data_IF_591005073555
#
_entry.id   IF_591005073555
#
_cell.length_a   1.000
_cell.length_b   1.000
_cell.length_c   1.000
_cell.angle_alpha   90.00
_cell.angle_beta   90.00
_cell.angle_gamma   90.00
#
_symmetry.space_group_name_H-M   'P 1'
#
loop_
_entity.id
_entity.type
_entity.pdbx_description
1 polymer ?
#
# COMPACT_ATOMS: atom_id res chain seq x y z
N UNK A 1 -21.19 -8.47 1.70
CA UNK A 1 -19.77 -8.26 2.55
C UNK A 1 -19.47 -8.44 4.14
N UNK A 2 -18.16 -9.32 4.24
CA UNK A 2 -17.74 -9.71 5.38
C UNK A 2 -16.73 -8.68 5.97
N UNK A 3 -17.30 -8.07 7.33
CA UNK A 3 -16.27 -7.52 8.24
C UNK A 3 -15.95 -7.92 8.92
N UNK A 4 -14.57 -7.78 9.59
CA UNK A 4 -13.66 -8.06 10.65
C UNK A 4 -13.65 -7.01 11.47
N UNK A 5 -14.34 -7.43 12.89
CA UNK A 5 -14.25 -6.57 14.02
C UNK A 5 -13.08 -6.52 14.34
N UNK A 6 -12.06 -5.58 14.75
CA UNK A 6 -10.69 -5.20 15.40
C UNK A 6 -10.73 -4.57 16.29
N UNK A 7 -10.58 -4.82 17.29
CA UNK A 7 -10.15 -3.48 18.29
C UNK A 7 -9.09 -2.74 18.87
N UNK A 8 -8.46 -1.80 18.89
CA UNK A 8 -7.57 -1.58 18.51
C UNK A 8 -7.26 -0.50 19.93
N UNK A 9 -6.35 -0.22 20.76
CA UNK A 9 -5.96 0.37 21.38
C UNK A 9 -4.50 1.48 20.98
N UNK A 10 -5.28 2.36 21.44
CA UNK A 10 -4.15 3.67 21.52
C UNK A 10 -3.43 4.46 22.42
N UNK A 11 -2.02 4.61 22.55
CA UNK A 11 -1.57 5.13 23.20
C UNK A 11 -2.30 6.68 23.83
N UNK A 12 -2.09 7.61 24.79
CA UNK A 12 -3.01 8.71 25.57
C UNK A 12 -2.82 9.70 24.59
N UNK A 13 -1.48 10.07 23.75
CA UNK A 13 -1.26 10.59 22.90
C UNK A 13 -1.80 10.90 21.87
N UNK A 14 -2.08 9.55 20.78
CA UNK A 14 -3.24 9.67 19.53
C UNK A 14 -4.68 9.53 20.25
N UNK A 15 -4.98 8.80 21.16
CA UNK A 15 -6.58 9.04 21.60
C UNK A 15 -6.64 10.70 22.28
N UNK A 16 -6.33 11.31 22.45
CA UNK A 16 -6.52 12.59 22.50
C UNK A 16 -6.35 13.65 21.34
N UNK A 17 -5.68 12.90 20.27
CA UNK A 17 -5.32 13.95 19.12
C UNK A 17 -6.92 13.57 17.98
N UNK A 18 -7.24 11.72 18.49
CA UNK A 18 -8.52 11.43 17.46
C UNK A 18 -9.47 11.80 18.26
N UNK A 19 -9.84 12.29 19.66
CA UNK A 19 -10.84 12.62 20.10
C UNK A 19 -11.01 14.13 19.53
N UNK A 20 -10.12 15.12 19.78
CA UNK A 20 -9.83 16.55 19.24
C UNK A 20 -10.18 16.77 17.71
N UNK A 21 -9.76 15.59 17.18
CA UNK A 21 -10.30 15.68 15.70
C UNK A 21 -11.72 15.20 15.33
N UNK A 22 -12.13 14.37 16.29
CA UNK A 22 -13.52 13.81 16.05
C UNK A 22 -14.63 14.73 16.81
N UNK A 23 -14.48 15.86 17.54
CA UNK A 23 -15.12 16.76 18.39
C UNK A 23 -15.03 17.67 16.77
N UNK A 24 -14.12 18.40 16.31
CA UNK A 24 -13.68 19.45 15.61
C UNK A 24 -14.57 18.97 13.84
N UNK A 25 -14.80 17.82 13.84
CA UNK A 25 -15.73 16.95 12.48
C UNK A 25 -16.87 16.56 13.11
N UNK A 26 -17.43 16.96 14.00
CA UNK A 26 -18.52 16.72 14.54
C UNK A 26 -18.76 15.26 14.85
N UNK A 27 -18.37 14.26 14.45
CA UNK A 27 -18.21 12.75 13.98
C UNK A 27 -17.88 11.85 15.56
N UNK A 28 -18.67 10.47 15.60
CA UNK A 28 -18.01 9.40 16.92
C UNK A 28 -16.71 9.31 16.47
N UNK A 29 -15.77 8.84 17.55
CA UNK A 29 -14.52 8.24 17.50
C UNK A 29 -13.97 7.44 16.69
N UNK A 30 -15.15 6.32 17.20
CA UNK A 30 -14.92 4.86 16.65
C UNK A 30 -15.03 5.06 14.90
N UNK A 31 -16.36 6.01 14.32
CA UNK A 31 -16.48 6.16 12.98
C UNK A 31 -15.28 6.99 12.24
N UNK A 32 -14.76 7.78 12.78
CA UNK A 32 -13.27 8.40 12.25
C UNK A 32 -12.35 7.60 11.87
N UNK A 33 -11.85 7.04 13.02
CA UNK A 33 -10.74 6.11 13.14
C UNK A 33 -11.16 4.84 12.18
N UNK A 34 -12.40 4.39 11.92
CA UNK A 34 -12.54 3.80 11.13
C UNK A 34 -12.16 4.29 9.56
N UNK A 35 -12.67 5.27 9.12
CA UNK A 35 -12.29 5.94 7.96
C UNK A 35 -10.93 6.12 7.97
N UNK A 36 -9.84 6.76 8.94
CA UNK A 36 -8.91 7.02 8.91
C UNK A 36 -7.63 5.73 8.59
N UNK A 37 -8.32 4.90 9.23
CA UNK A 37 -7.17 3.13 9.05
C UNK A 37 -8.06 2.94 7.63
N UNK A 38 -8.82 3.03 7.34
CA UNK A 38 -9.57 2.52 5.42
C UNK A 38 -8.44 3.19 4.93
N UNK A 39 -8.41 4.75 4.98
CA UNK A 39 -7.58 5.69 4.47
C UNK A 39 -5.95 5.31 3.99
N UNK A 40 -5.74 5.06 5.13
CA UNK A 40 -4.03 4.91 5.59
C UNK A 40 -4.17 3.46 4.97
N UNK A 41 -4.94 2.70 5.18
CA UNK A 41 -5.26 0.88 4.37
C UNK A 41 -4.65 1.21 2.53
N UNK A 42 -5.59 2.33 1.89
CA UNK A 42 -5.53 2.47 0.91
C UNK A 42 -4.40 2.93 0.34
N UNK A 43 -4.15 3.84 1.12
CA UNK A 43 -2.44 4.50 1.03
C UNK A 43 -1.26 4.14 0.81
N UNK A 44 -1.45 2.89 1.55
CA UNK A 44 -0.24 1.71 1.60
C UNK A 44 -0.58 0.98 0.39
N UNK A 45 -1.08 0.84 -0.09
CA UNK A 45 -1.62 -0.02 -1.62
C UNK A 45 -0.16 0.53 -2.31
N UNK A 46 0.32 -0.42 -3.39
CA UNK A 46 1.89 -0.14 -3.58
C UNK A 46 2.06 1.12 -4.60
N UNK A 47 2.53 2.11 -3.58
CA UNK A 47 3.32 3.09 -4.53
C UNK A 47 4.29 2.62 -5.48
N UNK A 48 4.07 3.06 -6.82
CA UNK A 48 5.16 2.82 -7.91
C UNK A 48 6.42 3.32 -7.13
N UNK A 49 6.81 4.02 -6.53
CA UNK A 49 8.11 4.55 -5.64
C UNK A 49 8.18 3.46 -4.68
N UNK A 50 7.45 2.31 -3.93
CA UNK A 50 7.83 1.47 -3.37
C UNK A 50 8.31 0.21 -4.34
N UNK A 51 7.60 0.26 -5.54
CA UNK A 51 7.78 -0.92 -6.40
C UNK A 51 9.57 -0.71 -7.06
N UNK A 52 10.25 0.58 -6.49
CA UNK A 52 11.34 0.61 -6.75
C UNK A 52 12.40 -0.51 -5.36
N UNK A 53 12.19 0.08 -4.21
CA UNK A 53 12.67 -0.44 -3.37
C UNK A 53 12.67 -1.54 -2.89
N UNK A 54 11.28 -2.43 -3.79
CA UNK A 54 10.56 -3.57 -3.40
C UNK A 54 12.23 -4.37 -4.83
N UNK A 55 12.30 -4.19 -5.88
CA UNK A 55 12.85 -4.60 -6.69
C UNK A 55 14.22 -4.80 -5.98
N UNK A 56 14.67 -3.37 -5.57
CA UNK A 56 16.24 -3.16 -5.14
C UNK A 56 16.71 -4.38 -4.21
N UNK A 57 15.43 -4.82 -3.09
CA UNK A 57 15.44 -5.90 -2.52
C UNK A 57 15.70 -6.98 -3.02
N UNK A 58 15.37 -7.71 -4.53
CA UNK A 58 15.60 -8.46 -4.93
C UNK A 58 16.94 -8.86 -5.75
N UNK A 59 17.68 -9.79 -5.22
CA UNK A 59 19.38 -9.93 -5.60
C UNK A 59 19.46 -10.05 -6.90
N UNK A 60 19.60 -9.63 -8.21
CA UNK A 60 19.44 -9.60 -9.12
C UNK A 60 18.65 -9.01 -10.29
N UNK A 61 17.78 -8.17 -9.47
CA UNK A 61 16.76 -8.09 -10.21
C UNK A 61 16.59 -6.92 -11.46
N UNK A 62 17.71 -6.09 -11.33
CA UNK A 62 18.18 -5.13 -11.89
C UNK A 62 18.87 -5.35 -13.46
N UNK A 63 19.51 -6.14 -13.23
CA UNK A 63 20.57 -7.02 -14.06
C UNK A 63 19.41 -7.90 -15.05
N UNK A 64 18.31 -8.48 -14.40
CA UNK A 64 17.25 -9.21 -15.31
C UNK A 64 16.20 -8.46 -15.93
N UNK A 65 15.78 -7.04 -15.00
CA UNK A 65 15.08 -6.22 -15.80
C UNK A 65 15.76 -5.80 -17.13
N UNK A 66 17.10 -5.22 -17.17
CA UNK A 66 17.99 -5.25 -17.84
C UNK A 66 17.69 -6.06 -19.22
N UNK A 67 18.02 -6.97 -19.02
CA UNK A 67 18.21 -8.22 -20.22
C UNK A 67 17.08 -8.58 -20.23
N UNK A 68 16.26 -8.44 -19.84
CA UNK A 68 14.18 -8.58 -20.43
C UNK A 68 14.38 -7.45 -21.57
N UNK A 69 14.45 -6.37 -21.01
CA UNK A 69 14.74 -5.31 -21.99
C UNK A 69 15.25 -5.37 -23.31
N UNK A 70 16.73 -6.10 -23.47
CA UNK A 70 17.51 -6.17 -24.52
C UNK A 70 16.69 -7.37 -25.18
N UNK A 71 16.39 -8.07 -24.50
CA UNK A 71 15.73 -9.40 -25.09
C UNK A 71 14.27 -9.02 -26.15
N UNK A 72 13.81 -8.12 -25.11
CA UNK A 72 12.06 -7.73 -26.21
C UNK A 72 12.66 -6.78 -27.01
N UNK A 73 14.12 -5.56 -27.62
CA UNK A 73 14.37 -5.25 -28.36
C UNK A 73 14.85 -5.94 -29.75
N UNK A 74 15.85 -7.17 -29.03
CA UNK A 74 16.23 -8.15 -30.32
C UNK A 74 15.07 -9.40 -30.60
N UNK A 75 13.62 -9.11 -30.01
CA UNK A 75 12.75 -10.19 -30.50
C UNK A 75 12.29 -11.10 -29.94
N UNK A 76 13.13 -11.45 -29.26
CA UNK A 76 13.20 -12.72 -28.45
C UNK A 76 12.39 -12.66 -26.96
N UNK A 77 11.21 -12.93 -27.24
CA UNK A 77 9.61 -12.68 -26.81
C UNK A 77 8.80 -13.45 -27.62
N UNK A 78 8.43 -14.43 -26.66
CA UNK A 78 7.37 -15.12 -26.88
C UNK A 78 5.57 -14.38 -26.69
N UNK A 79 4.77 -14.18 -27.93
CA UNK A 79 3.12 -13.70 -27.83
C UNK A 79 2.64 -13.52 -26.29
N UNK A 80 1.59 -13.08 -25.95
CA UNK A 80 1.10 -13.22 -24.85
C UNK A 80 -0.56 -14.60 -25.14
N UNK A 81 -0.54 -14.99 -26.74
CA UNK A 81 -1.37 -16.48 -26.38
C UNK A 81 -0.56 -17.48 -26.62
N UNK A 82 0.88 -17.45 -26.44
CA UNK A 82 2.00 -18.33 -25.88
C UNK A 82 2.85 -18.67 -25.07
N UNK A 83 2.17 -17.88 -23.94
CA UNK A 83 2.75 -17.65 -22.25
C UNK A 83 1.97 -18.47 -21.57
#
# INVERSE_FOLDING_TARGET
>A
MTGQRLNITLDGEHAAKLATLAARVHVNEGTLARSLLSSAIDELDPDPANVADLLDGIAGAFERAQLGAEQAVAGDTITLDEL
#
